data_IF_872113193995
#
_entry.id   IF_872113193995
#
_cell.length_a   1.000
_cell.length_b   1.000
_cell.length_c   1.000
_cell.angle_alpha   90.00
_cell.angle_beta   90.00
_cell.angle_gamma   90.00
#
_symmetry.space_group_name_H-M   'P 1'
#
loop_
_entity.id
_entity.type
_entity.pdbx_description
1 polymer ?
#
# COMPACT_ATOMS: atom_id res chain seq x y z
N UNK A 1 16.63 -13.89 43.66
CA UNK A 1 17.65 -14.66 44.18
C UNK A 1 17.42 -15.68 42.34
N UNK A 2 18.57 -16.90 42.02
CA UNK A 2 18.58 -17.19 40.98
C UNK A 2 17.40 -17.73 40.78
N UNK A 3 16.60 -18.31 41.50
CA UNK A 3 15.77 -19.56 40.83
C UNK A 3 14.40 -18.68 40.78
N UNK A 4 14.37 -17.18 41.44
CA UNK A 4 13.05 -16.29 40.85
C UNK A 4 14.10 -15.52 39.17
N UNK A 5 14.92 -15.67 39.16
CA UNK A 5 15.20 -14.93 37.73
C UNK A 5 15.20 -16.23 37.04
N UNK A 6 15.07 -16.72 37.09
CA UNK A 6 14.67 -18.23 35.98
C UNK A 6 13.77 -18.62 35.95
N UNK A 7 12.37 -18.67 37.18
CA UNK A 7 10.90 -18.38 36.87
C UNK A 7 10.58 -17.45 36.15
N UNK A 8 11.26 -16.18 36.31
CA UNK A 8 10.58 -15.15 35.62
C UNK A 8 11.25 -15.50 34.59
N UNK A 9 12.46 -15.54 33.79
CA UNK A 9 12.46 -15.63 32.81
C UNK A 9 11.87 -16.81 32.04
N UNK A 10 11.48 -17.47 32.34
CA UNK A 10 10.81 -18.97 31.58
C UNK A 10 9.26 -18.62 31.47
N UNK A 11 8.87 -17.92 32.42
CA UNK A 11 7.03 -16.90 32.48
C UNK A 11 7.36 -16.13 31.23
N UNK A 12 8.30 -15.40 31.42
CA UNK A 12 8.15 -13.81 30.45
C UNK A 12 8.59 -14.61 28.74
N UNK A 13 9.44 -16.29 28.75
CA UNK A 13 9.66 -16.88 27.53
C UNK A 13 8.39 -17.37 26.94
N UNK A 14 7.65 -18.30 27.70
CA UNK A 14 6.46 -18.43 27.52
C UNK A 14 5.57 -18.03 27.11
N UNK A 15 5.33 -16.17 27.17
CA UNK A 15 4.72 -15.33 26.67
C UNK A 15 5.36 -15.62 25.19
N UNK A 16 5.77 -15.49 24.57
CA UNK A 16 6.18 -15.58 23.09
C UNK A 16 5.42 -16.69 22.26
N UNK A 17 5.26 -17.86 23.00
CA UNK A 17 4.66 -18.94 22.34
C UNK A 17 3.57 -18.84 22.40
N UNK A 18 2.72 -17.58 23.07
CA UNK A 18 0.94 -17.57 23.16
C UNK A 18 0.94 -16.44 22.26
N UNK A 19 -0.13 -16.12 21.07
CA UNK A 19 -0.50 -15.58 20.19
C UNK A 19 -1.56 -14.01 21.19
N UNK A 20 -0.76 -12.88 21.61
CA UNK A 20 -2.03 -12.27 22.39
C UNK A 20 -3.54 -12.29 21.53
N UNK A 21 -3.03 -11.88 20.63
CA UNK A 21 -3.91 -11.31 19.76
C UNK A 21 -5.07 -12.32 19.01
N UNK A 22 -4.64 -13.70 18.51
CA UNK A 22 -5.54 -14.65 17.93
C UNK A 22 -5.96 -15.27 19.32
N UNK A 23 -5.27 -15.93 20.55
CA UNK A 23 -5.73 -16.71 21.93
C UNK A 23 -6.17 -15.48 22.74
N UNK A 24 -5.91 -14.90 23.26
CA UNK A 24 -6.13 -13.53 24.23
C UNK A 24 -6.88 -12.68 23.72
N UNK A 25 -7.51 -12.71 22.69
CA UNK A 25 -8.50 -11.45 22.43
C UNK A 25 -7.82 -10.16 21.93
N UNK A 26 -6.14 -9.90 22.82
CA UNK A 26 -5.71 -8.39 22.80
C UNK A 26 -5.58 -7.95 21.51
N UNK A 27 -7.30 -6.97 21.19
CA UNK A 27 -7.38 -6.29 19.67
C UNK A 27 -6.44 -4.96 19.82
N UNK A 28 -5.89 -4.57 18.71
CA UNK A 28 -4.93 -3.59 18.33
C UNK A 28 -5.62 -2.46 17.76
N UNK A 29 -6.26 -1.27 18.16
CA UNK A 29 -6.33 0.11 17.44
C UNK A 29 -6.01 0.79 16.99
N UNK A 30 -5.74 0.54 15.29
CA UNK A 30 -4.31 1.30 14.74
C UNK A 30 -5.21 2.95 14.92
N UNK A 31 -6.30 2.84 14.42
CA UNK A 31 -6.27 4.74 14.51
C UNK A 31 -6.00 5.25 16.02
N UNK A 32 -6.33 4.44 17.22
CA UNK A 32 -6.27 4.80 18.63
C UNK A 32 -5.71 3.66 19.42
N UNK A 33 -4.45 3.83 19.58
CA UNK A 33 -3.28 3.03 20.08
C UNK A 33 -3.78 3.34 21.24
N UNK A 34 -3.71 4.37 22.01
CA UNK A 34 -3.69 4.42 23.41
C UNK A 34 -5.26 3.37 23.80
N UNK A 35 -5.97 3.76 23.26
CA UNK A 35 -7.27 2.94 23.65
C UNK A 35 -6.91 1.70 24.05
N UNK A 36 -6.35 1.00 23.18
CA UNK A 36 -6.19 -0.37 23.71
C UNK A 36 -5.35 -0.52 24.67
N UNK A 37 -3.85 -0.07 24.69
CA UNK A 37 -3.99 0.63 26.25
C UNK A 37 -4.58 0.92 27.45
N UNK A 38 -5.39 1.48 27.62
CA UNK A 38 -6.11 2.07 28.39
C UNK A 38 -7.35 0.58 28.31
N UNK A 39 -7.96 -0.01 27.69
CA UNK A 39 -8.90 -0.83 27.58
C UNK A 39 -8.56 -2.40 27.98
N UNK A 40 -7.26 -2.60 27.60
CA UNK A 40 -6.78 -3.61 27.49
C UNK A 40 -5.61 -4.06 28.62
N UNK A 41 -5.52 -2.63 29.07
CA UNK A 41 -3.83 -2.92 30.17
C UNK A 41 -2.44 -2.77 29.05
N UNK A 42 -1.14 -2.48 29.68
CA UNK A 42 -0.03 -2.09 28.72
C UNK A 42 0.30 -3.24 28.42
N UNK A 43 0.63 -4.07 29.31
CA UNK A 43 1.65 -5.06 29.04
C UNK A 43 0.63 -6.11 27.79
N UNK A 44 -0.35 -6.45 27.95
CA UNK A 44 -0.82 -7.24 27.44
C UNK A 44 -0.73 -6.88 25.60
N UNK A 45 -1.03 -5.63 25.40
CA UNK A 45 -1.28 -4.93 24.39
C UNK A 45 0.23 -4.42 23.73
N UNK A 46 1.44 -4.21 24.65
CA UNK A 46 2.42 -4.23 24.51
C UNK A 46 3.03 -5.34 23.44
N UNK A 47 2.69 -7.02 24.20
CA UNK A 47 3.17 -7.98 24.01
C UNK A 47 2.70 -8.19 22.54
N UNK A 48 1.28 -7.94 22.59
CA UNK A 48 0.67 -8.10 21.07
C UNK A 48 1.06 -7.21 19.97
N UNK A 49 1.13 -6.21 20.27
CA UNK A 49 1.79 -5.18 19.12
C UNK A 49 3.58 -5.99 18.64
N UNK A 50 4.08 -5.55 19.87
CA UNK A 50 5.72 -6.92 19.42
C UNK A 50 5.38 -7.97 18.34
N UNK A 51 4.58 -9.07 18.87
CA UNK A 51 4.66 -9.72 18.22
C UNK A 51 3.90 -9.80 16.68
N UNK A 52 2.84 -8.54 16.46
CA UNK A 52 2.67 -8.16 15.22
C UNK A 52 3.47 -7.65 14.37
N UNK A 53 4.63 -6.77 14.89
CA UNK A 53 5.84 -6.57 14.16
C UNK A 53 6.74 -7.53 13.45
N UNK A 54 6.58 -8.50 13.57
CA UNK A 54 7.04 -9.85 13.24
C UNK A 54 6.13 -10.68 11.48
N UNK A 55 6.37 -10.78 10.47
CA UNK A 55 5.39 -11.54 9.92
C UNK A 55 5.54 -12.49 10.24
N UNK A 56 4.16 -13.04 9.97
CA UNK A 56 3.76 -15.00 10.38
C UNK A 56 5.10 -15.66 9.54
N UNK A 57 5.48 -16.45 9.89
CA UNK A 57 6.26 -17.59 8.97
C UNK A 57 5.32 -18.67 8.33
N UNK A 58 5.03 -19.52 7.64
CA UNK A 58 4.26 -20.40 6.67
C UNK A 58 5.00 -21.30 7.70
N UNK A 59 3.80 -22.20 8.19
CA UNK A 59 4.15 -23.89 8.53
C UNK A 59 5.43 -24.43 7.47
N UNK A 60 6.78 -25.06 7.92
CA UNK A 60 7.50 -25.84 6.95
C UNK A 60 8.48 -24.52 6.18
N UNK A 61 8.42 -23.45 6.00
CA UNK A 61 9.22 -22.62 6.05
C UNK A 61 10.58 -22.93 5.87
N UNK A 62 11.56 -22.84 4.37
CA UNK A 62 12.92 -22.69 4.66
C UNK A 62 12.86 -21.72 3.58
N UNK A 63 14.05 -20.64 3.20
CA UNK A 63 14.57 -19.61 3.08
C UNK A 63 15.10 -20.14 1.36
N UNK A 64 15.51 -21.14 1.18
CA UNK A 64 16.45 -22.42 0.16
C UNK A 64 15.18 -22.61 -0.30
N UNK A 65 14.25 -22.90 -0.01
CA UNK A 65 13.29 -23.85 -0.69
C UNK A 65 11.76 -22.47 -1.75
N UNK A 66 11.96 -21.87 -0.59
CA UNK A 66 11.35 -20.29 -0.85
C UNK A 66 11.87 -19.45 -2.26
N UNK A 67 13.27 -19.35 -2.15
CA UNK A 67 14.30 -19.11 -2.85
C UNK A 67 14.17 -19.88 -4.38
N UNK A 68 14.13 -21.10 -4.52
CA UNK A 68 13.73 -21.91 -5.51
C UNK A 68 13.04 -21.91 -6.04
N UNK A 69 11.38 -22.01 -5.49
CA UNK A 69 10.42 -21.75 -5.92
C UNK A 69 10.20 -20.35 -6.20
N UNK A 70 10.75 -19.39 -5.91
CA UNK A 70 10.20 -17.52 -7.10
C UNK A 70 11.33 -18.31 -8.19
N UNK A 71 12.62 -18.54 -7.98
CA UNK A 71 13.21 -18.66 -9.26
C UNK A 71 12.77 -19.69 -10.32
N UNK A 72 12.26 -20.42 -10.17
CA UNK A 72 11.15 -21.43 -10.73
C UNK A 72 10.18 -20.64 -11.34
N UNK A 73 9.19 -19.90 -10.52
CA UNK A 73 8.13 -19.30 -11.33
C UNK A 73 8.65 -18.11 -12.40
N UNK A 74 9.66 -17.02 -11.61
CA UNK A 74 10.09 -16.64 -12.89
C UNK A 74 10.30 -16.48 -13.83
N UNK A 75 11.34 -17.85 -13.99
CA UNK A 75 12.05 -18.38 -15.27
C UNK A 75 10.80 -19.40 -16.19
N UNK A 76 9.38 -19.90 -15.52
CA UNK A 76 8.39 -19.91 -16.23
C UNK A 76 7.35 -18.93 -16.85
N UNK A 77 7.50 -17.91 -16.29
CA UNK A 77 6.72 -16.57 -16.24
C UNK A 77 7.74 -15.71 -17.25
N UNK A 78 9.36 -16.08 -17.75
CA UNK A 78 10.36 -15.39 -18.94
C UNK A 78 9.75 -16.28 -19.81
N UNK A 79 9.76 -17.46 -19.85
CA UNK A 79 9.48 -18.47 -21.15
C UNK A 79 7.91 -18.38 -21.26
N UNK A 80 6.98 -17.77 -21.15
CA UNK A 80 5.52 -17.53 -21.49
C UNK A 80 4.82 -18.46 -20.94
N UNK A 81 5.15 -19.91 -20.09
CA UNK A 81 4.65 -20.67 -19.91
C UNK A 81 3.79 -21.01 -19.22
N UNK A 82 3.22 -19.94 -18.81
CA UNK A 82 1.99 -19.24 -18.14
C UNK A 82 0.75 -18.95 -18.35
N UNK A 83 0.30 -19.50 -20.04
CA UNK A 83 -0.61 -19.22 -20.89
C UNK A 83 -0.73 -17.89 -21.20
N UNK A 84 -0.02 -17.21 -20.81
CA UNK A 84 0.49 -15.51 -21.10
C UNK A 84 1.93 -15.52 -22.63
N UNK A 85 1.66 -16.46 -22.99
CA UNK A 85 2.87 -16.27 -24.04
C UNK A 85 2.19 -15.48 -25.31
N UNK A 86 2.38 -13.75 -24.80
CA UNK A 86 2.01 -13.27 -25.86
C UNK A 86 3.78 -13.48 -26.92
N UNK A 87 3.36 -13.64 -28.23
CA UNK A 87 4.57 -13.48 -29.04
C UNK A 87 4.81 -11.72 -28.75
N UNK A 88 4.20 -10.97 -28.54
CA UNK A 88 4.61 -9.26 -28.73
C UNK A 88 4.99 -8.92 -27.45
N UNK A 89 5.54 -9.65 -25.97
CA UNK A 89 5.74 -9.79 -25.01
C UNK A 89 7.98 -8.90 -25.21
N UNK A 90 8.26 -9.81 -25.89
CA UNK A 90 9.35 -9.49 -26.99
C UNK A 90 9.81 -8.28 -27.46
N UNK A 91 8.68 -7.96 -28.29
CA UNK A 91 8.74 -6.64 -29.01
C UNK A 91 8.46 -5.24 -27.94
N UNK A 92 7.37 -6.16 -26.90
CA UNK A 92 7.24 -4.95 -26.14
C UNK A 92 7.85 -4.47 -24.82
N UNK A 93 9.00 -5.38 -25.12
CA UNK A 93 10.10 -5.10 -23.66
C UNK A 93 11.09 -4.25 -24.76
N UNK A 94 11.17 -4.62 -25.83
CA UNK A 94 11.81 -3.81 -26.58
C UNK A 94 11.02 -2.34 -27.30
N UNK A 95 10.68 -2.06 -27.19
CA UNK A 95 9.87 -0.94 -27.11
C UNK A 95 9.70 -0.29 -26.15
N UNK A 96 9.59 -0.99 -24.92
CA UNK A 96 9.64 -0.55 -23.76
C UNK A 96 10.98 0.80 -23.33
N UNK A 97 12.04 -0.20 -23.92
CA UNK A 97 13.49 -0.04 -23.64
C UNK A 97 13.63 1.30 -24.40
N UNK A 98 13.23 1.19 -26.04
CA UNK A 98 13.59 2.17 -26.46
C UNK A 98 12.28 3.57 -26.17
N UNK A 99 11.26 3.39 -26.13
CA UNK A 99 10.59 4.68 -25.78
C UNK A 99 10.88 5.08 -24.00
N UNK A 100 11.20 4.04 -23.13
CA UNK A 100 10.78 4.44 -21.73
C UNK A 100 9.74 5.56 -21.35
N UNK A 101 8.31 5.33 -21.76
CA UNK A 101 7.34 6.30 -21.38
C UNK A 101 7.29 6.43 -19.79
N UNK A 102 7.19 7.58 -19.69
CA UNK A 102 7.05 8.13 -18.43
C UNK A 102 5.74 7.23 -17.69
N UNK A 103 5.51 7.08 -16.71
CA UNK A 103 4.35 6.23 -16.07
C UNK A 103 3.63 7.01 -14.89
N UNK A 104 2.36 7.33 -15.08
CA UNK A 104 1.74 7.57 -13.46
C UNK A 104 0.90 6.70 -13.29
N UNK A 105 0.80 6.32 -11.86
CA UNK A 105 0.20 5.58 -11.26
C UNK A 105 -0.91 6.38 -10.19
N UNK A 106 -2.16 6.28 -10.53
CA UNK A 106 -2.79 6.92 -9.38
C UNK A 106 -3.90 6.39 -8.50
N UNK A 107 -3.99 5.80 -7.45
CA UNK A 107 -4.96 5.60 -6.68
C UNK A 107 -5.67 6.67 -6.22
N UNK A 108 -7.09 6.72 -6.68
CA UNK A 108 -8.10 7.66 -6.56
C UNK A 108 -8.30 7.22 -4.55
N UNK A 109 -8.14 7.70 -3.73
CA UNK A 109 -8.74 7.67 -2.17
C UNK A 109 -10.72 7.56 -2.39
N UNK A 110 -11.14 6.52 -1.67
CA UNK A 110 -12.06 5.90 -1.69
C UNK A 110 -13.08 5.85 -2.66
N UNK A 111 -12.18 5.63 -3.92
CA UNK A 111 -12.96 5.58 -5.24
C UNK A 111 -13.78 4.17 -5.25
N UNK A 112 -14.65 4.34 -5.66
CA UNK A 112 -16.00 3.10 -6.02
C UNK A 112 -16.84 3.24 -7.11
N UNK A 113 -17.36 2.42 -8.04
CA UNK A 113 -18.51 2.24 -8.62
C UNK A 113 -19.92 1.87 -7.55
N UNK A 114 -20.42 3.03 -7.34
CA UNK A 114 -21.77 2.42 -6.48
C UNK A 114 -22.59 2.08 -7.35
N UNK A 115 -22.99 2.67 -8.63
CA UNK A 115 -23.93 2.34 -9.40
C UNK A 115 -24.00 0.88 -9.60
N UNK A 116 -23.09 -0.25 -8.56
CA UNK A 116 -23.02 -1.79 -8.66
C UNK A 116 -24.71 -1.82 -7.50
N UNK A 117 -24.92 -1.07 -7.04
CA UNK A 117 -25.96 -1.16 -6.07
C UNK A 117 -27.41 -0.84 -6.64
N UNK A 118 -27.75 -1.40 -7.27
CA UNK A 118 -29.45 -1.30 -7.55
C UNK A 118 -30.28 -0.91 -6.33
N UNK A 119 -29.99 -1.59 -5.14
CA UNK A 119 -31.27 -1.30 -4.32
C UNK A 119 -30.49 0.64 -3.95
N UNK A 120 -30.16 1.07 -4.00
CA UNK A 120 -30.09 2.73 -3.87
C UNK A 120 -30.72 3.72 -4.57
N UNK A 121 -31.60 3.39 -5.42
CA UNK A 121 -32.33 4.05 -6.31
C UNK A 121 -32.44 5.27 -6.40
N UNK A 122 -31.44 5.72 -6.06
CA UNK A 122 -30.90 7.66 -6.60
C UNK A 122 -30.74 7.60 -8.08
N UNK A 123 -30.73 6.86 -8.91
CA UNK A 123 -30.94 7.44 -10.28
C UNK A 123 -29.00 7.87 -10.69
N UNK A 124 -28.25 7.32 -9.62
CA UNK A 124 -26.69 7.37 -9.66
C UNK A 124 -26.27 6.64 -10.87
N UNK A 125 -25.67 7.09 -12.53
CA UNK A 125 -25.08 5.76 -13.28
C UNK A 125 -23.73 5.35 -13.03
N UNK A 126 -23.22 5.86 -11.77
CA UNK A 126 -21.78 5.45 -11.73
C UNK A 126 -20.92 6.74 -12.21
N UNK A 127 -19.56 6.87 -12.22
CA UNK A 127 -18.29 7.85 -12.60
C UNK A 127 -18.42 7.73 -14.05
N UNK A 128 -19.18 8.68 -14.61
CA UNK A 128 -19.41 8.47 -16.12
C UNK A 128 -18.07 9.06 -16.92
N UNK A 129 -17.48 9.77 -16.39
CA UNK A 129 -16.42 10.16 -17.02
C UNK A 129 -14.91 9.39 -17.41
N UNK A 130 -15.00 8.16 -16.11
CA UNK A 130 -14.25 7.54 -15.54
C UNK A 130 -14.56 6.13 -16.71
N UNK A 131 -15.90 5.71 -16.67
CA UNK A 131 -16.38 4.85 -17.98
C UNK A 131 -16.19 5.60 -19.34
N UNK A 132 -15.86 6.33 -19.88
CA UNK A 132 -15.98 6.97 -20.89
C UNK A 132 -14.61 7.55 -21.09
N UNK A 133 -13.65 6.86 -20.76
CA UNK A 133 -12.95 7.33 -21.34
C UNK A 133 -11.86 6.17 -22.89
N UNK A 134 -12.17 7.34 -23.20
CA UNK A 134 -11.95 6.67 -25.29
C UNK A 134 -11.06 6.11 -25.43
N UNK A 135 -9.78 6.74 -24.65
CA UNK A 135 -8.15 5.92 -25.12
C UNK A 135 -7.56 4.98 -24.15
N UNK A 136 -9.05 4.76 -23.66
CA UNK A 136 -8.36 3.02 -22.26
C UNK A 136 -7.91 1.93 -23.09
N UNK A 137 -6.67 1.59 -22.97
CA UNK A 137 -6.12 0.26 -23.56
C UNK A 137 -6.49 -0.84 -22.50
N UNK A 138 -6.76 -0.48 -21.44
CA UNK A 138 -7.96 -1.77 -20.50
C UNK A 138 -8.68 -1.01 -19.95
N UNK A 139 -9.68 -1.66 -19.30
CA UNK A 139 -10.66 -1.14 -18.40
C UNK A 139 -10.79 -2.53 -17.66
N UNK A 140 -11.06 -2.86 -16.20
CA UNK A 140 -11.46 -4.30 -15.45
C UNK A 140 -11.67 -3.45 -13.85
N UNK A 141 -12.21 -4.57 -13.37
CA UNK A 141 -12.43 -4.68 -11.49
C UNK A 141 -10.96 -4.99 -11.07
N UNK A 142 -10.89 -3.79 -10.01
CA UNK A 142 -10.00 -4.23 -8.96
C UNK A 142 -10.76 -4.76 -7.90
N UNK A 143 -10.40 -6.16 -7.09
CA UNK A 143 -10.80 -6.59 -6.05
C UNK A 143 -9.64 -6.14 -4.63
N UNK A 144 -9.98 -5.01 -3.94
CA UNK A 144 -8.99 -4.71 -2.54
C UNK A 144 -8.76 -5.73 -1.80
N UNK A 145 -7.77 -6.05 -1.44
CA UNK A 145 -7.60 -7.23 -0.21
C UNK A 145 -8.15 -6.04 1.21
N UNK A 146 -7.97 -5.17 1.35
CA UNK A 146 -8.50 -3.91 2.07
C UNK A 146 -10.33 -3.79 2.52
N UNK A 147 -11.01 -4.24 2.97
CA UNK A 147 -12.15 -3.65 3.52
C UNK A 147 -12.40 -2.98 4.27
N UNK A 148 -13.08 -1.37 3.76
CA UNK A 148 -12.99 -0.02 4.38
C UNK A 148 -11.90 -0.14 4.90
N UNK A 149 -11.40 1.52 4.79
CA UNK A 149 -10.27 2.11 5.29
C UNK A 149 -9.00 1.33 4.98
N UNK A 150 -7.80 1.52 5.59
CA UNK A 150 -6.30 1.12 5.45
C UNK A 150 -5.81 1.40 4.22
N UNK A 151 -5.80 2.58 3.42
CA UNK A 151 -5.16 2.40 2.29
C UNK A 151 -3.64 2.38 2.02
N UNK A 152 -3.31 2.22 2.67
CA UNK A 152 -1.77 2.08 3.13
C UNK A 152 -1.32 0.31 2.72
N UNK A 153 -2.47 -0.74 3.27
CA UNK A 153 -2.42 -2.02 2.63
C UNK A 153 -2.75 -2.43 1.12
N UNK A 154 -3.64 -1.41 0.71
CA UNK A 154 -3.67 -1.42 -0.84
C UNK A 154 -2.57 -0.59 -1.69
N UNK A 155 -1.75 0.62 -1.22
CA UNK A 155 -0.35 0.67 -1.46
C UNK A 155 0.59 -0.55 -1.31
N UNK A 156 0.61 -0.59 -0.33
CA UNK A 156 1.66 -2.39 0.21
C UNK A 156 1.29 -3.01 -0.85
N UNK A 157 0.36 -3.55 -1.33
CA UNK A 157 0.36 -5.14 -2.19
C UNK A 157 0.70 -4.20 -3.76
N UNK A 158 0.00 -2.84 -4.16
CA UNK A 158 0.56 -2.48 -5.61
C UNK A 158 2.17 -2.31 -5.70
N UNK A 159 2.50 -1.76 -5.14
CA UNK A 159 3.82 -1.54 -4.80
C UNK A 159 4.73 -2.45 -4.93
N UNK A 160 4.42 -3.52 -3.98
CA UNK A 160 5.35 -4.73 -3.59
C UNK A 160 4.81 -5.98 -4.00
N UNK A 161 3.72 -5.94 -4.95
CA UNK A 161 3.67 -7.68 -5.00
C UNK A 161 3.10 -8.47 -4.14
N UNK A 162 3.12 -7.83 -2.98
CA UNK A 162 2.85 -8.96 -1.60
C UNK A 162 1.34 -8.69 -1.38
N UNK A 163 0.80 -9.68 -1.32
CA UNK A 163 -0.85 -10.52 -0.83
C UNK A 163 -0.84 -9.78 1.01
N UNK A 164 -1.50 -8.68 1.50
CA UNK A 164 -2.16 -9.44 2.87
C UNK A 164 -2.74 -10.24 3.57
N UNK A 165 -3.02 -11.11 2.66
CA UNK A 165 -3.90 -12.61 2.55
C UNK A 165 -2.54 -13.54 4.02
N UNK A 166 -1.49 -13.00 3.76
CA UNK A 166 -0.70 -13.73 4.33
C UNK A 166 -0.06 -12.91 5.52
N UNK A 167 -0.25 -11.88 5.49
CA UNK A 167 -0.26 -11.26 7.07
C UNK A 167 -1.36 -11.29 8.28
N UNK A 168 -2.32 -11.58 8.18
CA UNK A 168 -3.03 -11.96 9.76
C UNK A 168 -3.89 -10.57 9.45
N UNK A 169 -4.84 -10.59 10.04
CA UNK A 169 -5.88 -9.23 10.55
C UNK A 169 -4.96 -8.57 11.35
N UNK A 170 -5.41 -7.01 10.58
CA UNK A 170 -5.13 -5.78 11.41
C UNK A 170 -3.29 -5.07 11.55
N UNK A 171 -3.13 -6.14 10.57
CA UNK A 171 -1.19 -5.97 9.94
C UNK A 171 -1.60 -4.35 9.04
N UNK A 172 -1.06 -4.02 9.89
CA UNK A 172 -0.42 -3.20 8.49
C UNK A 172 0.99 -2.08 8.21
N UNK A 173 1.42 -3.07 7.13
CA UNK A 173 2.87 -2.98 6.84
C UNK A 173 3.61 -2.08 7.07
N UNK A 174 3.04 -0.48 6.49
CA UNK A 174 3.76 0.16 6.95
C UNK A 174 4.42 1.21 7.95
N UNK A 175 3.22 0.47 9.24
CA UNK A 175 3.10 0.79 10.42
C UNK A 175 4.41 0.08 11.17
N UNK A 176 4.13 -1.12 10.74
CA UNK A 176 4.87 -2.76 11.15
C UNK A 176 5.80 -2.88 10.80
N UNK A 177 6.64 -2.95 9.47
CA UNK A 177 7.61 -3.57 9.13
C UNK A 177 8.48 -2.27 8.52
N UNK A 178 10.06 -3.44 8.60
CA UNK A 178 11.22 -2.32 7.75
C UNK A 178 10.50 -2.68 6.60
N UNK A 179 10.44 -2.02 5.39
CA UNK A 179 10.02 -2.24 4.11
C UNK A 179 11.64 -2.04 3.38
N UNK A 180 12.19 -1.17 3.65
CA UNK A 180 13.86 -1.28 3.12
C UNK A 180 14.15 -2.48 2.50
N UNK A 181 13.93 -3.72 3.17
CA UNK A 181 14.61 -4.74 2.16
C UNK A 181 14.05 -5.21 0.96
N UNK A 182 12.40 -4.67 0.72
CA UNK A 182 11.78 -5.18 0.21
C UNK A 182 12.22 -4.72 -1.32
N UNK A 183 11.75 -5.71 -2.59
CA UNK A 183 11.38 -5.69 -3.71
C UNK A 183 10.17 -4.69 -4.01
N UNK A 184 10.37 -3.59 -5.04
CA UNK A 184 8.85 -2.45 -4.91
C UNK A 184 9.05 -1.74 -6.37
N UNK A 185 7.84 -1.82 -6.89
CA UNK A 185 8.11 -0.85 -7.76
C UNK A 185 9.17 0.80 -8.11
N UNK A 186 9.08 1.49 -7.01
CA UNK A 186 10.22 2.49 -7.06
C UNK A 186 11.49 1.83 -7.51
N UNK A 187 11.50 0.93 -7.10
CA UNK A 187 13.59 0.31 -6.77
C UNK A 187 13.34 -0.18 -8.69
N UNK A 188 12.41 -1.17 -8.57
CA UNK A 188 12.44 -1.33 -10.31
C UNK A 188 12.76 -0.61 -11.26
N UNK A 189 11.88 0.58 -11.44
CA UNK A 189 12.12 2.15 -12.32
C UNK A 189 13.29 2.78 -12.00
N UNK A 190 13.49 2.88 -10.58
CA UNK A 190 14.95 3.53 -10.76
C UNK A 190 15.83 2.60 -11.32
N UNK A 191 16.05 1.10 -11.32
CA UNK A 191 17.09 0.52 -12.18
C UNK A 191 16.87 0.61 -13.31
N UNK A 192 15.67 1.20 -13.95
CA UNK A 192 15.36 1.32 -15.29
C UNK A 192 15.57 2.37 -15.72
N UNK A 193 16.33 3.73 -14.74
CA UNK A 193 16.97 4.90 -15.32
C UNK A 193 15.48 5.79 -14.45
N UNK A 194 14.96 5.65 -14.28
CA UNK A 194 13.49 6.24 -13.90
C UNK A 194 13.82 7.57 -12.38
N UNK A 195 13.44 8.84 -12.65
CA UNK A 195 13.32 9.57 -11.76
C UNK A 195 11.82 9.13 -10.74
N UNK A 196 11.50 8.74 -9.46
CA UNK A 196 10.33 7.96 -8.85
C UNK A 196 9.98 8.92 -8.03
N UNK A 197 8.82 9.58 -7.74
CA UNK A 197 7.94 10.66 -7.13
C UNK A 197 6.71 10.29 -6.11
N UNK A 198 6.63 10.07 -5.47
CA UNK A 198 5.58 9.56 -4.21
C UNK A 198 4.82 10.47 -4.26
N UNK A 199 3.24 10.69 -4.21
CA UNK A 199 2.35 12.29 -4.15
C UNK A 199 1.24 11.67 -2.86
N UNK A 200 1.24 12.74 -1.76
CA UNK A 200 -0.19 12.14 -1.21
C UNK A 200 -0.62 13.40 -0.60
N UNK A 201 -1.35 14.47 -0.83
CA UNK A 201 -1.95 15.79 -0.64
C UNK A 201 -2.62 15.47 0.91
N UNK A 202 -1.67 15.15 1.87
CA UNK A 202 -2.22 14.90 3.53
C UNK A 202 -0.77 14.71 4.23
N UNK A 203 -0.54 14.76 5.68
CA UNK A 203 0.79 15.17 6.47
C UNK A 203 1.47 13.95 6.09
N UNK A 204 2.62 14.19 5.96
CA UNK A 204 3.81 13.25 5.62
C UNK A 204 3.90 11.90 6.72
N UNK A 205 3.60 12.19 7.38
CA UNK A 205 3.75 11.45 8.60
C UNK A 205 2.12 10.40 8.49
N UNK A 206 1.20 10.42 8.07
CA UNK A 206 -0.33 9.60 7.95
C UNK A 206 0.96 8.41 7.01
N UNK A 207 0.25 7.45 7.87
CA UNK A 207 1.00 5.88 7.58
C UNK A 207 2.33 5.65 7.29
N UNK A 208 2.92 6.49 7.94
CA UNK A 208 4.46 6.56 8.43
C UNK A 208 5.24 6.93 7.11
N UNK A 209 4.14 7.28 6.29
CA UNK A 209 4.73 7.31 4.52
C UNK A 209 6.03 8.09 4.06
N UNK A 210 6.58 9.02 4.94
CA UNK A 210 7.96 9.86 4.79
C UNK A 210 8.84 8.86 5.21
N UNK A 211 9.00 7.90 5.90
CA UNK A 211 10.06 6.72 6.28
C UNK A 211 9.81 5.37 5.27
N UNK A 212 8.66 4.84 5.03
CA UNK A 212 8.32 4.18 4.07
C UNK A 212 8.77 4.31 2.67
N UNK A 213 8.24 5.49 1.90
CA UNK A 213 8.68 6.10 0.62
C UNK A 213 10.23 6.34 0.44
N UNK A 214 10.75 6.58 0.96
CA UNK A 214 12.33 6.70 1.75
C UNK A 214 12.66 5.53 1.72
N UNK A 215 12.61 4.01 2.72
CA UNK A 215 12.91 3.15 2.64
C UNK A 215 12.34 2.27 1.28
N UNK A 216 11.19 2.35 0.42
CA UNK A 216 10.93 1.94 -0.59
C UNK A 216 12.56 2.43 -1.60
N UNK A 217 12.65 3.47 -1.36
CA UNK A 217 13.90 4.55 -2.72
C UNK A 217 13.20 5.18 -3.78
N UNK A 218 11.76 5.95 -2.83
CA UNK A 218 11.58 7.03 -4.00
C UNK A 218 12.15 8.07 -3.81
N UNK A 219 12.74 9.06 -4.66
CA UNK A 219 13.32 9.74 -4.86
C UNK A 219 13.21 10.80 -4.02
N UNK A 220 11.61 11.17 -3.95
CA UNK A 220 10.86 12.67 -3.50
C UNK A 220 9.27 11.74 -3.00
N UNK A 221 9.03 12.78 -2.03
CA UNK A 221 7.73 12.44 -1.78
C UNK A 221 7.03 14.13 -1.21
N UNK A 222 6.12 14.20 -2.27
CA UNK A 222 5.09 15.33 -2.32
C UNK A 222 4.13 15.26 -1.10
N UNK A 223 4.08 16.05 -0.14
CA UNK A 223 3.18 16.06 0.86
C UNK A 223 2.10 17.40 1.03
N UNK A 224 0.96 17.21 2.02
CA UNK A 224 0.40 18.42 2.19
C UNK A 224 0.62 19.79 1.89
N UNK A 225 2.31 20.36 2.48
CA UNK A 225 3.42 21.18 2.46
C UNK A 225 3.30 21.57 0.47
N UNK A 226 3.47 20.86 -0.09
CA UNK A 226 3.53 21.09 -1.72
C UNK A 226 2.19 21.28 -2.41
N UNK A 227 1.21 21.09 -2.07
CA UNK A 227 -0.23 21.26 -2.02
C UNK A 227 -0.46 22.90 -1.08
N UNK A 228 0.33 23.83 -0.96
CA UNK A 228 -0.05 24.56 0.04
C UNK A 228 -0.75 25.57 -0.96
N UNK A 229 -2.07 26.27 -0.66
CA UNK A 229 -3.08 27.16 -1.47
C UNK A 229 -3.76 26.58 -2.71
N UNK A 230 -3.64 25.25 -2.66
CA UNK A 230 -4.44 24.27 -3.57
C UNK A 230 -6.33 24.28 -3.05
N UNK A 231 -6.86 24.08 -4.14
CA UNK A 231 -8.42 24.06 -3.66
C UNK A 231 -8.76 22.96 -2.80
N UNK A 232 -9.52 23.42 -1.98
CA UNK A 232 -10.08 22.30 -0.96
C UNK A 232 -11.54 22.01 -1.35
N UNK A 233 -12.06 20.64 -1.13
CA UNK A 233 -13.07 20.04 -0.53
C UNK A 233 -13.36 19.25 0.51
N UNK A 234 -14.44 20.03 1.30
CA UNK A 234 -14.77 19.44 2.38
C UNK A 234 -13.02 19.23 3.46
N UNK A 235 -12.52 20.20 3.48
CA UNK A 235 -10.84 20.42 4.22
C UNK A 235 -10.12 19.42 3.84
N UNK A 236 -10.37 18.89 2.39
CA UNK A 236 -9.21 17.98 2.07
C UNK A 236 -8.97 18.46 0.28
N UNK A 237 -7.71 18.97 0.07
CA UNK A 237 -7.17 18.81 -1.15
C UNK A 237 -8.06 18.01 -2.20
N UNK A 238 -8.21 19.04 -3.51
CA UNK A 238 -8.97 18.37 -4.28
C UNK A 238 -8.39 18.01 -5.13
N UNK A 239 -8.79 16.55 -5.67
CA UNK A 239 -8.12 15.57 -6.79
C UNK A 239 -7.46 16.22 -8.01
N UNK A 240 -7.90 17.13 -8.34
CA UNK A 240 -7.14 17.91 -9.64
C UNK A 240 -6.22 18.33 -9.21
N UNK A 241 -5.99 18.69 -7.82
CA UNK A 241 -4.26 19.63 -7.78
C UNK A 241 -3.38 18.76 -7.77
N UNK A 242 -3.32 17.09 -7.32
CA UNK A 242 -1.94 15.99 -7.24
C UNK A 242 -2.42 16.28 -8.79
N UNK A 243 -3.24 15.83 -9.80
CA UNK A 243 -3.10 15.39 -11.52
C UNK A 243 -2.57 16.86 -11.89
N UNK A 244 -2.64 17.81 -11.57
CA UNK A 244 -2.10 19.27 -12.00
C UNK A 244 -0.73 19.04 -11.92
N UNK A 245 -0.36 18.65 -10.45
CA UNK A 245 0.99 18.76 -9.78
C UNK A 245 1.80 17.34 -10.64
N UNK A 246 1.15 16.31 -11.27
CA UNK A 246 1.77 15.11 -11.70
C UNK A 246 2.39 15.59 -13.18
N UNK A 247 1.77 16.62 -14.01
CA UNK A 247 1.83 16.88 -15.11
C UNK A 247 2.69 18.21 -14.68
N UNK A 248 2.85 19.10 -13.88
CA UNK A 248 4.09 19.75 -13.17
C UNK A 248 5.25 19.28 -13.29
N UNK A 249 4.78 18.21 -12.32
CA UNK A 249 6.41 17.37 -12.40
C UNK A 249 6.67 16.79 -13.59
N UNK A 250 6.01 16.35 -14.60
CA UNK A 250 6.07 15.58 -15.72
C UNK A 250 7.17 16.67 -16.80
N UNK A 251 6.82 17.91 -16.80
CA UNK A 251 7.04 18.81 -17.50
C UNK A 251 8.79 19.14 -17.09
N UNK A 252 8.36 18.65 -15.83
CA UNK A 252 9.86 19.33 -15.19
C UNK A 252 10.98 18.35 -15.19
N UNK A 253 10.96 17.11 -15.64
CA UNK A 253 11.53 16.19 -15.84
C UNK A 253 12.63 15.66 -16.80
N UNK A 254 13.61 15.81 -16.85
CA UNK A 254 14.16 15.67 -18.05
C UNK A 254 14.54 13.80 -18.93
N UNK A 255 14.05 13.18 -18.00
CA UNK A 255 13.93 11.75 -17.88
C UNK A 255 12.91 11.00 -17.57
N UNK A 256 12.64 9.79 -18.05
CA UNK A 256 11.23 9.26 -17.54
C UNK A 256 10.94 9.28 -16.34
N UNK A 257 10.25 9.49 -15.82
CA UNK A 257 9.40 9.69 -14.26
C UNK A 257 8.18 8.52 -14.17
N UNK A 258 8.43 7.83 -13.18
CA UNK A 258 7.58 7.22 -12.26
C UNK A 258 6.93 7.74 -11.39
N UNK A 259 5.39 8.20 -11.42
CA UNK A 259 4.83 8.74 -10.04
C UNK A 259 3.79 8.04 -9.62
N UNK A 260 3.61 7.67 -8.42
CA UNK A 260 2.59 7.21 -7.41
C UNK A 260 1.82 7.60 -6.46
N UNK A 261 0.44 8.72 -7.18
CA UNK A 261 -0.39 9.40 -5.90
C UNK A 261 -1.46 8.86 -5.77
N UNK A 262 -1.67 9.10 -4.07
CA UNK A 262 -2.97 8.98 -3.93
C UNK A 262 -3.50 9.90 -3.19
N UNK A 263 -4.88 10.45 -3.83
CA UNK A 263 -5.57 11.48 -3.93
C UNK A 263 -6.48 11.63 -2.34
N UNK A 264 -6.70 12.74 -2.12
CA UNK A 264 -7.59 12.34 -0.74
C UNK A 264 -9.37 13.49 -0.65
N UNK A 265 -9.37 13.86 -1.81
CA UNK A 265 -10.73 14.19 -2.05
C UNK A 265 -12.17 13.76 -1.35
N UNK A 266 -11.65 12.47 -1.42
CA UNK A 266 -12.71 11.94 -1.30
C UNK A 266 -12.66 10.62 -0.25
N UNK A 267 -12.12 11.19 0.55
CA UNK A 267 -11.64 10.25 2.36
C UNK A 267 -12.70 11.26 3.08
N UNK A 268 -13.29 9.92 4.01
CA UNK A 268 -14.31 10.03 4.76
C UNK A 268 -13.92 11.33 5.68
N UNK A 269 -14.43 12.06 6.48
CA UNK A 269 -15.98 11.80 6.88
C UNK A 269 -16.69 13.24 5.67
N UNK A 270 -17.66 12.50 5.56
CA UNK A 270 -19.05 13.63 4.44
C UNK A 270 -19.92 14.15 4.95
N UNK A 271 -19.74 14.04 6.29
CA UNK A 271 -20.69 14.94 7.01
C UNK A 271 -19.93 16.72 7.60
N UNK A 272 -19.82 17.39 6.87
CA UNK A 272 -18.77 18.29 7.00
C UNK A 272 -19.75 19.64 6.81
N UNK A 273 -21.21 19.70 6.53
CA UNK A 273 -22.01 20.61 6.50
C UNK A 273 -22.29 21.19 5.45
N UNK A 274 -22.50 20.35 4.36
CA UNK A 274 -22.11 20.79 2.47
C UNK A 274 -24.06 20.52 2.21
N UNK A 275 -24.86 21.14 3.05
CA UNK A 275 -26.31 21.02 3.27
C UNK A 275 -26.25 22.25 2.80
#
# INVERSE_FOLDING_TARGET
>A
DRRTALVAGAALGAQAFISYYDTLGIKLHTWKPLESYYSQGFLPTFISSAQKMVPPKPKHYKSGEASAIIKRLAARWNAGTNGIADPSRAAAVEQFDQLKPSVICIMNESFADLSIFNELGCGYKGPERFKAIDNALLQGVSYMSAFGAGTCNSEFEFLTGHSMAFLGAGVYPFMSYNLAPSENLARQFKRLGYRTVAMHPNHATNWNRENVFADMGFDEFLSIEDFAGAPELCRKVTDAAPYDKCLEVLKQSDQPIFIHDVTMQNHSAYDTGLV
#
